data_IF_283622397695
#
_entry.id   IF_283622397695
#
_cell.length_a   1.000
_cell.length_b   1.000
_cell.length_c   1.000
_cell.angle_alpha   90.00
_cell.angle_beta   90.00
_cell.angle_gamma   90.00
#
_symmetry.space_group_name_H-M   'P 1'
#
loop_
_entity.id
_entity.type
_entity.pdbx_description
1 polymer ?
#
# COMPACT_ATOMS: atom_id res chain seq x y z
N UNK A 1 93.82 33.13 3.46
CA UNK A 1 94.46 32.45 4.50
C UNK A 1 93.60 32.15 5.52
N UNK A 2 93.22 30.73 5.72
CA UNK A 2 93.48 29.20 5.15
C UNK A 2 91.93 28.88 5.07
N UNK A 3 91.80 28.45 4.69
CA UNK A 3 92.00 26.60 4.25
C UNK A 3 91.31 25.73 4.78
N UNK A 4 91.07 24.50 4.09
CA UNK A 4 90.41 23.14 4.85
C UNK A 4 88.90 23.39 4.94
N UNK A 5 88.52 22.04 4.55
CA UNK A 5 88.37 20.78 3.39
C UNK A 5 87.13 20.33 3.79
N UNK A 6 86.61 19.20 2.44
CA UNK A 6 85.96 18.18 2.05
C UNK A 6 85.90 17.41 3.37
N UNK A 7 84.09 17.23 3.42
CA UNK A 7 84.20 15.50 3.46
C UNK A 7 82.87 15.29 3.37
N UNK A 8 82.85 14.67 1.99
CA UNK A 8 81.61 14.22 1.31
C UNK A 8 81.59 12.36 1.89
N UNK A 9 80.33 12.36 2.77
CA UNK A 9 79.90 10.70 2.64
C UNK A 9 78.18 10.54 2.61
N UNK A 10 78.19 9.98 1.97
CA UNK A 10 77.07 9.40 1.00
C UNK A 10 76.34 8.31 1.84
N UNK A 11 75.21 8.58 2.45
CA UNK A 11 74.37 7.74 2.71
C UNK A 11 72.77 7.56 2.17
N UNK A 12 73.17 7.11 1.04
CA UNK A 12 71.51 6.13 -0.12
C UNK A 12 70.92 5.64 1.56
N UNK A 13 69.86 6.31 1.87
CA UNK A 13 68.39 5.74 2.19
C UNK A 13 67.49 5.45 1.23
N UNK A 14 67.26 4.00 1.04
CA UNK A 14 66.58 3.13 0.22
C UNK A 14 65.33 3.13 1.73
N UNK A 15 64.58 4.22 1.22
CA UNK A 15 62.92 4.45 1.20
C UNK A 15 62.16 3.16 0.22
N UNK A 16 61.89 1.90 1.16
CA UNK A 16 60.90 0.69 0.84
C UNK A 16 59.93 1.51 1.29
N UNK A 17 58.70 1.97 0.63
CA UNK A 17 57.35 2.44 0.96
C UNK A 17 56.91 1.36 0.76
N UNK A 18 56.22 0.44 1.59
CA UNK A 18 55.36 -1.24 1.36
C UNK A 18 53.95 -0.04 0.94
N UNK A 19 53.70 -0.44 -0.52
CA UNK A 19 52.43 -0.45 -0.48
C UNK A 19 51.61 -1.38 0.19
N UNK A 20 51.04 -1.06 1.38
CA UNK A 20 49.46 -2.04 1.90
C UNK A 20 48.36 -1.66 1.28
N UNK A 21 48.04 -2.34 0.16
CA UNK A 21 46.82 -2.34 -0.12
C UNK A 21 45.71 -3.06 1.58
N UNK A 22 45.44 -2.35 1.80
CA UNK A 22 44.32 -2.56 2.93
C UNK A 22 42.97 -3.05 2.08
N UNK A 23 42.37 -4.23 1.77
CA UNK A 23 41.46 -4.49 1.09
C UNK A 23 40.40 -3.25 1.52
N UNK A 24 39.58 -2.64 0.68
CA UNK A 24 38.57 -2.50 0.86
C UNK A 24 37.20 -2.85 1.20
N UNK A 25 36.88 -2.90 2.34
CA UNK A 25 35.45 -3.46 3.04
C UNK A 25 34.30 -3.60 1.81
N UNK A 26 34.76 -4.76 0.89
CA UNK A 26 33.94 -4.92 0.34
C UNK A 26 32.18 -4.81 0.67
N UNK A 27 31.57 -3.50 0.00
CA UNK A 27 30.03 -3.08 0.07
C UNK A 27 29.42 -4.38 0.35
N UNK A 28 28.64 -4.19 1.88
CA UNK A 28 27.77 -5.06 1.92
C UNK A 28 27.02 -5.47 0.66
N UNK A 29 26.61 -6.82 0.11
CA UNK A 29 25.54 -7.04 -1.05
C UNK A 29 24.28 -6.01 -0.63
N UNK A 30 23.27 -5.75 -1.73
CA UNK A 30 22.57 -4.66 -1.54
C UNK A 30 21.42 -5.63 -0.51
N UNK A 31 21.46 -5.12 0.79
CA UNK A 31 20.24 -6.31 2.10
C UNK A 31 18.76 -5.93 1.09
N UNK A 32 18.54 -7.04 0.45
CA UNK A 32 17.12 -7.48 -0.13
C UNK A 32 16.45 -6.31 0.53
N UNK A 33 15.98 -5.90 0.51
CA UNK A 33 14.40 -5.14 1.35
C UNK A 33 13.58 -6.62 1.73
N UNK A 34 13.47 -6.61 2.78
CA UNK A 34 11.98 -7.55 3.33
C UNK A 34 11.41 -7.45 2.16
N UNK A 35 10.47 -8.57 1.59
CA UNK A 35 9.57 -8.44 0.84
C UNK A 35 8.35 -8.62 1.61
N UNK A 36 7.36 -7.74 0.88
CA UNK A 36 6.53 -6.95 1.42
C UNK A 36 5.21 -7.91 1.87
N UNK A 37 5.13 -8.28 3.41
CA UNK A 37 3.44 -8.65 3.54
C UNK A 37 2.44 -8.95 2.56
N UNK A 38 1.87 -10.32 1.73
CA UNK A 38 1.32 -10.04 1.41
C UNK A 38 -0.27 -9.70 2.22
N UNK A 39 -1.27 -9.25 1.25
CA UNK A 39 -2.74 -9.05 1.79
C UNK A 39 -3.50 -10.55 1.48
N UNK A 40 -4.01 -11.26 2.22
CA UNK A 40 -4.54 -12.14 2.58
C UNK A 40 -5.96 -11.92 3.36
N UNK A 41 -6.38 -13.69 2.92
CA UNK A 41 -7.97 -13.34 3.52
C UNK A 41 -7.80 -13.95 4.79
N UNK A 42 -7.54 -13.34 5.56
CA UNK A 42 -7.71 -13.91 7.30
C UNK A 42 -8.58 -12.84 7.88
N UNK A 43 -9.10 -14.08 9.08
CA UNK A 43 -9.62 -13.58 10.26
C UNK A 43 -8.59 -12.76 11.16
N UNK A 44 -9.00 -11.66 12.16
CA UNK A 44 -10.50 -11.26 12.08
C UNK A 44 -10.72 -10.14 10.95
N UNK A 45 -11.97 -10.05 11.23
CA UNK A 45 -12.44 -9.20 9.85
C UNK A 45 -12.83 -7.65 10.38
N UNK A 46 -12.28 -6.78 10.03
CA UNK A 46 -13.16 -5.26 10.18
C UNK A 46 -13.96 -5.09 9.30
N UNK A 47 -15.29 -4.67 9.04
CA UNK A 47 -16.45 -4.42 8.50
C UNK A 47 -16.87 -5.07 8.08
N UNK A 48 -17.05 -6.11 8.33
CA UNK A 48 -17.18 -7.67 8.26
C UNK A 48 -16.51 -8.56 6.84
N UNK A 49 -15.90 -7.63 5.87
CA UNK A 49 -15.43 -7.81 4.55
C UNK A 49 -13.94 -7.44 4.65
N UNK A 50 -13.40 -7.01 5.26
CA UNK A 50 -12.16 -6.17 5.34
C UNK A 50 -11.21 -7.12 6.54
N UNK A 51 -9.79 -7.92 6.19
CA UNK A 51 -8.93 -8.59 6.89
C UNK A 51 -8.58 -7.02 7.53
N UNK A 52 -8.53 -7.33 9.03
CA UNK A 52 -7.39 -6.96 9.93
C UNK A 52 -5.69 -6.65 9.72
N UNK A 53 -5.40 -7.99 9.51
CA UNK A 53 -4.31 -7.96 9.21
C UNK A 53 -3.77 -7.62 7.98
N UNK A 54 -4.67 -7.71 6.65
CA UNK A 54 -4.40 -6.80 5.21
C UNK A 54 -4.21 -4.98 5.26
N UNK A 55 -5.36 -4.32 6.41
CA UNK A 55 -5.23 -3.11 6.48
C UNK A 55 -3.83 -2.67 6.92
N UNK A 56 -3.70 -3.59 8.23
CA UNK A 56 -2.20 -3.12 8.89
C UNK A 56 -1.10 -3.36 7.89
N UNK A 57 -0.92 -4.45 6.90
CA UNK A 57 0.14 -4.76 6.20
C UNK A 57 0.34 -3.37 4.76
N UNK A 58 -0.97 -2.81 4.97
CA UNK A 58 -0.89 -1.92 3.77
C UNK A 58 -0.69 -0.75 4.12
N UNK A 59 -1.18 -0.59 5.21
CA UNK A 59 -0.84 1.06 5.83
C UNK A 59 0.33 1.19 7.18
N UNK A 60 0.96 0.04 7.47
CA UNK A 60 1.79 -0.01 8.02
C UNK A 60 1.53 0.83 9.46
N UNK A 61 0.27 0.63 10.10
CA UNK A 61 -0.29 1.13 11.25
C UNK A 61 -0.01 0.41 12.24
N UNK A 62 0.31 0.24 13.29
CA UNK A 62 0.53 -0.30 14.54
C UNK A 62 -0.70 -0.18 15.75
N UNK A 63 -0.89 1.17 15.77
CA UNK A 63 -1.74 1.75 16.17
C UNK A 63 -3.09 0.90 16.81
N UNK A 64 -3.64 1.37 18.02
CA UNK A 64 -4.95 0.82 17.65
C UNK A 64 -5.92 1.29 16.92
N UNK A 65 -7.52 0.73 16.58
CA UNK A 65 -8.07 1.13 15.68
C UNK A 65 -9.66 0.35 16.03
N UNK A 66 -10.50 1.87 16.55
CA UNK A 66 -11.75 1.66 16.74
C UNK A 66 -12.58 1.49 15.49
N UNK A 67 -13.36 0.15 15.30
CA UNK A 67 -14.57 -0.04 14.21
C UNK A 67 -15.67 1.22 14.74
N UNK A 68 -16.37 1.79 14.00
CA UNK A 68 -17.46 2.50 13.47
C UNK A 68 -18.42 2.00 12.47
N UNK A 69 -19.64 1.35 13.06
CA UNK A 69 -20.65 1.03 11.61
C UNK A 69 -21.70 1.22 11.54
N UNK A 70 -22.27 1.52 10.64
CA UNK A 70 -23.74 1.75 10.04
C UNK A 70 -24.31 1.35 8.89
N UNK A 71 -25.80 1.11 9.02
CA UNK A 71 -26.69 0.23 8.14
C UNK A 71 -26.39 -1.18 8.26
N UNK A 72 -26.40 -1.90 6.69
CA UNK A 72 -26.80 -3.30 7.20
C UNK A 72 -25.74 -3.78 5.82
N UNK A 73 -25.06 -4.51 5.95
CA UNK A 73 -24.50 -5.77 5.02
C UNK A 73 -24.93 -5.64 4.11
N UNK A 74 -26.49 -6.46 4.17
CA UNK A 74 -27.44 -6.93 2.77
C UNK A 74 -28.41 -5.95 1.97
N UNK A 75 -27.84 -4.60 2.22
CA UNK A 75 -28.11 -3.30 1.13
C UNK A 75 -27.13 -2.46 1.22
N UNK A 76 -27.14 -1.47 2.35
CA UNK A 76 -26.36 -0.66 2.38
C UNK A 76 -25.79 -0.20 3.48
N UNK A 77 -24.33 0.73 3.68
CA UNK A 77 -23.68 0.76 4.88
C UNK A 77 -22.36 1.34 4.43
N UNK A 78 -21.82 1.66 5.59
CA UNK A 78 -20.76 2.07 5.98
C UNK A 78 -20.23 1.73 7.45
N UNK A 79 -18.63 1.64 6.62
CA UNK A 79 -17.40 1.52 8.58
C UNK A 79 -16.48 2.19 8.09
N UNK A 80 -16.00 2.91 9.39
CA UNK A 80 -14.60 3.46 9.44
C UNK A 80 -13.82 3.20 10.91
N UNK A 81 -12.82 2.90 10.33
CA UNK A 81 -11.82 2.56 11.42
C UNK A 81 -11.07 3.94 11.52
N UNK A 82 -11.05 3.66 13.12
CA UNK A 82 -10.97 5.54 13.66
C UNK A 82 -9.38 5.02 14.78
N UNK A 83 -8.34 6.04 14.53
CA UNK A 83 -7.91 6.41 16.22
C UNK A 83 -8.73 7.91 16.41
N UNK A 84 -7.68 8.59 16.53
CA UNK A 84 -7.65 9.98 16.80
C UNK A 84 -8.40 10.99 15.30
N UNK A 85 -8.18 10.16 14.32
CA UNK A 85 -8.47 10.38 12.99
C UNK A 85 -8.71 9.09 11.92
N UNK A 86 -9.79 9.21 11.13
CA UNK A 86 -10.45 8.18 10.31
C UNK A 86 -9.11 7.87 9.28
N UNK A 87 -8.98 6.67 9.39
CA UNK A 87 -7.59 5.69 9.07
C UNK A 87 -8.43 5.11 7.74
N UNK A 88 -9.43 4.21 7.96
CA UNK A 88 -9.87 3.61 6.98
C UNK A 88 -11.44 3.95 6.75
N UNK A 89 -12.03 3.95 5.07
CA UNK A 89 -13.29 4.09 5.18
C UNK A 89 -13.58 2.68 4.05
N UNK A 90 -14.75 2.43 4.34
CA UNK A 90 -15.84 1.45 3.44
C UNK A 90 -17.04 2.04 3.38
N UNK A 91 -17.59 2.33 1.91
CA UNK A 91 -18.72 2.07 1.80
C UNK A 91 -19.56 1.01 0.95
N UNK A 92 -20.71 0.58 1.31
CA UNK A 92 -21.06 -0.04 0.03
C UNK A 92 -22.94 0.05 -0.10
N UNK A 93 -22.92 -0.15 -1.61
CA UNK A 93 -24.47 -0.44 -1.54
C UNK A 93 -24.95 -0.99 -2.67
N UNK A 94 -26.04 -1.99 -2.83
CA UNK A 94 -26.60 -3.07 -3.89
C UNK A 94 -27.30 -1.93 -4.79
N UNK A 95 -27.68 -0.81 -4.35
CA UNK A 95 -28.31 0.43 -4.99
C UNK A 95 -27.91 1.38 -5.80
N UNK A 96 -28.11 2.00 -6.74
CA UNK A 96 -27.60 2.95 -7.60
C UNK A 96 -25.67 2.88 -7.74
N UNK A 97 -25.52 1.54 -8.50
CA UNK A 97 -23.93 1.11 -8.49
C UNK A 97 -23.19 2.15 -9.98
N UNK A 98 -24.12 2.30 -11.10
CA UNK A 98 -23.43 3.03 -12.55
C UNK A 98 -23.59 4.57 -12.07
N UNK A 99 -24.25 5.25 -11.27
CA UNK A 99 -24.20 6.40 -10.71
C UNK A 99 -23.29 6.86 -9.88
N UNK A 100 -23.04 5.49 -8.86
CA UNK A 100 -21.55 5.63 -7.54
C UNK A 100 -20.18 5.37 -8.47
N UNK A 101 -20.54 4.72 -9.37
CA UNK A 101 -19.38 4.63 -10.65
C UNK A 101 -19.06 5.93 -11.42
N UNK A 102 -20.21 6.01 -11.49
CA UNK A 102 -19.71 7.76 -12.71
C UNK A 102 -19.67 8.83 -11.75
N UNK A 103 -20.19 9.06 -10.55
CA UNK A 103 -19.36 9.64 -9.67
C UNK A 103 -17.86 9.55 -9.30
N UNK A 104 -17.95 8.66 -8.89
CA UNK A 104 -16.24 7.95 -8.77
C UNK A 104 -15.01 8.43 -9.75
N UNK A 105 -15.33 8.12 -11.07
CA UNK A 105 -14.75 8.57 -12.41
C UNK A 105 -14.86 10.00 -12.43
N UNK A 106 -16.03 10.70 -12.10
CA UNK A 106 -15.62 12.41 -12.06
C UNK A 106 -14.91 12.82 -11.17
N UNK A 107 -14.68 12.24 -9.99
CA UNK A 107 -14.18 13.04 -8.92
C UNK A 107 -12.94 12.58 -8.86
N UNK A 108 -12.71 11.08 -9.03
CA UNK A 108 -11.38 11.18 -8.58
C UNK A 108 -10.22 10.59 -10.26
N UNK A 109 -10.95 10.90 -11.39
CA UNK A 109 -10.52 9.87 -12.30
C UNK A 109 -10.13 10.95 -13.31
N UNK A 110 -9.49 11.92 -12.88
CA UNK A 110 -7.66 12.70 -13.36
C UNK A 110 -6.74 12.47 -12.34
N UNK A 111 -6.82 11.80 -11.00
CA UNK A 111 -5.92 11.40 -10.34
C UNK A 111 -5.98 9.78 -10.24
N UNK A 112 -6.41 9.09 -11.45
CA UNK A 112 -6.31 7.25 -10.89
C UNK A 112 -5.33 7.19 -11.60
N UNK A 113 -4.88 6.04 -10.50
CA UNK A 113 -3.76 5.39 -10.63
C UNK A 113 -3.94 3.89 -11.72
N UNK A 114 -4.94 3.31 -11.31
CA UNK A 114 -5.38 2.11 -12.19
C UNK A 114 -7.05 2.23 -12.68
N UNK A 115 -7.02 1.69 -13.93
CA UNK A 115 -8.73 0.65 -13.86
C UNK A 115 -8.26 -0.37 -13.02
N UNK A 116 -9.57 -0.93 -12.62
CA UNK A 116 -9.28 -2.50 -11.85
C UNK A 116 -9.06 -3.53 -13.08
N UNK A 117 -8.79 -4.31 -12.66
CA UNK A 117 -8.32 -5.86 -13.19
C UNK A 117 -10.09 -6.01 -13.67
N UNK A 118 -10.12 -6.57 -14.91
CA UNK A 118 -11.61 -7.19 -15.74
C UNK A 118 -12.53 -8.20 -14.90
N UNK A 119 -11.84 -8.92 -14.28
CA UNK A 119 -12.05 -9.56 -13.36
C UNK A 119 -13.05 -9.61 -12.20
N UNK A 120 -12.09 -8.01 -11.50
CA UNK A 120 -13.07 -7.88 -10.70
C UNK A 120 -13.76 -7.10 -10.81
N UNK A 121 -14.44 -7.01 -12.28
CA UNK A 121 -15.69 -5.45 -12.26
C UNK A 121 -14.90 -4.81 -12.66
N UNK A 122 -16.20 -3.15 -12.93
CA UNK A 122 -15.63 -2.12 -13.17
C UNK A 122 -15.09 -1.27 -11.91
N UNK A 123 -14.20 -0.15 -11.93
CA UNK A 123 -13.52 0.89 -10.99
C UNK A 123 -12.97 1.23 -11.08
N UNK A 124 -12.14 1.66 -10.25
CA UNK A 124 -11.00 2.35 -10.12
C UNK A 124 -10.11 2.44 -8.85
N UNK A 125 -8.54 2.58 -8.83
CA UNK A 125 -7.82 2.77 -7.75
C UNK A 125 -7.31 4.39 -8.06
N UNK A 126 -7.47 5.49 -7.32
CA UNK A 126 -6.82 6.72 -7.29
C UNK A 126 -5.52 6.86 -6.26
N UNK A 127 -5.22 7.98 -6.59
CA UNK A 127 -4.44 9.14 -5.64
C UNK A 127 -4.81 10.65 -5.63
N UNK A 128 -5.67 11.04 -4.63
CA UNK A 128 -6.00 12.35 -4.92
C UNK A 128 -5.57 13.65 -3.90
N UNK A 129 -3.81 13.35 -3.75
CA UNK A 129 -3.00 13.85 -3.25
C UNK A 129 -3.07 14.48 -1.44
N UNK A 130 -2.53 14.29 -1.12
CA UNK A 130 -2.50 14.50 0.51
C UNK A 130 -2.18 16.18 1.75
N UNK A 131 -3.57 16.17 2.05
CA UNK A 131 -4.01 16.91 3.18
C UNK A 131 -3.57 15.61 4.35
N UNK A 132 -2.95 16.44 5.04
CA UNK A 132 -2.71 15.06 6.50
C UNK A 132 -4.60 15.28 7.27
N UNK A 133 -5.01 13.44 7.19
CA UNK A 133 -5.80 12.99 7.36
C UNK A 133 -6.85 13.06 6.67
N UNK A 134 -6.74 13.01 4.90
CA UNK A 134 -7.75 13.60 4.01
C UNK A 134 -8.00 12.10 3.13
N UNK A 135 -7.39 10.75 3.95
CA UNK A 135 -7.86 9.44 3.07
C UNK A 135 -7.42 8.98 2.03
N UNK A 136 -6.45 9.81 0.89
CA UNK A 136 -6.03 10.18 -0.25
C UNK A 136 -6.13 8.97 -1.02
N UNK A 137 -5.45 7.70 -0.76
CA UNK A 137 -5.88 6.62 -1.04
C UNK A 137 -7.02 5.57 -1.79
N UNK A 138 -7.50 5.92 -2.83
CA UNK A 138 -9.25 5.47 -3.33
C UNK A 138 -9.28 4.25 -3.90
N UNK A 139 -10.34 3.33 -3.74
CA UNK A 139 -10.73 2.21 -4.46
C UNK A 139 -12.04 2.53 -4.30
N UNK A 140 -12.53 1.85 -5.67
CA UNK A 140 -13.94 1.59 -6.06
C UNK A 140 -14.65 0.19 -7.04
N UNK A 141 -14.74 0.01 -6.40
CA UNK A 141 -15.34 -1.40 -7.60
C UNK A 141 -16.91 -1.15 -7.21
N UNK A 142 -17.37 -1.43 -8.37
CA UNK A 142 -18.64 -2.12 -9.13
C UNK A 142 -18.84 -3.54 -9.78
N UNK A 143 -19.25 -4.47 -9.17
CA UNK A 143 -19.87 -6.54 -8.96
C UNK A 143 -20.88 -6.16 -8.89
N UNK A 144 -21.33 -7.94 -10.07
CA UNK A 144 -22.82 -8.34 -9.72
C UNK A 144 -22.15 -9.50 -8.53
N UNK A 145 -23.67 -9.82 -7.87
CA UNK A 145 -23.76 -10.72 -6.64
C UNK A 145 -25.39 -11.60 -7.40
N UNK A 146 -25.49 -12.52 -7.55
CA UNK A 146 -26.65 -13.32 -8.38
C UNK A 146 -27.50 -11.75 -9.10
N UNK A 147 -28.89 -11.47 -8.69
CA UNK A 147 -29.61 -10.33 -9.33
C UNK A 147 -29.16 -8.83 -8.75
N UNK A 148 -28.40 -8.67 -7.72
CA UNK A 148 -27.57 -7.14 -7.56
C UNK A 148 -26.81 -7.23 -8.12
N UNK A 149 -26.61 -5.65 -8.38
CA UNK A 149 -25.66 -5.01 -8.63
C UNK A 149 -24.67 -4.28 -7.46
N UNK A 150 -23.88 -4.47 -6.37
CA UNK A 150 -23.36 -4.14 -5.31
C UNK A 150 -22.29 -2.88 -5.78
N UNK A 151 -22.15 -2.37 -4.99
CA UNK A 151 -20.66 -1.18 -5.21
C UNK A 151 -20.10 -1.62 -4.09
N UNK A 152 -18.66 -1.47 -3.71
CA UNK A 152 -17.95 -0.91 -2.87
C UNK A 152 -17.06 0.68 -2.88
N UNK A 153 -16.76 1.22 -1.73
CA UNK A 153 -15.98 2.08 -2.19
C UNK A 153 -14.82 2.79 -0.82
N UNK A 154 -13.70 2.30 -0.73
CA UNK A 154 -12.65 2.12 -0.13
C UNK A 154 -11.82 3.40 -0.07
N UNK A 155 -11.18 4.11 1.22
CA UNK A 155 -10.19 4.71 1.34
C UNK A 155 -9.61 4.35 2.48
N UNK A 156 -7.85 4.76 2.33
CA UNK A 156 -7.12 4.64 3.27
C UNK A 156 -6.38 6.25 3.60
N UNK A 157 -5.92 6.49 4.94
CA UNK A 157 -4.93 7.47 4.96
C UNK A 157 -3.45 7.31 4.98
N UNK A 158 -3.04 6.04 4.33
CA UNK A 158 -1.65 5.81 4.39
C UNK A 158 -1.24 5.03 3.97
N UNK A 159 0.03 4.55 3.00
CA UNK A 159 0.83 3.25 2.62
C UNK A 159 1.44 3.02 2.62
N UNK A 160 2.43 1.70 3.44
CA UNK A 160 3.75 1.80 4.09
C UNK A 160 4.36 1.91 2.98
N UNK A 161 5.85 2.27 3.23
CA UNK A 161 6.74 2.82 2.55
C UNK A 161 6.91 1.64 1.68
N UNK A 162 7.58 1.91 0.59
CA UNK A 162 7.76 0.61 -0.44
C UNK A 162 6.72 -0.57 -0.83
N UNK A 163 5.46 -0.13 -0.77
CA UNK A 163 4.23 -0.91 -1.43
C UNK A 163 4.00 -0.24 -2.30
N UNK A 164 3.06 -1.68 -2.95
CA UNK A 164 2.63 -1.40 -4.11
C UNK A 164 1.47 -1.17 -3.85
N UNK A 165 0.51 0.01 -3.88
CA UNK A 165 -0.69 0.47 -3.66
C UNK A 165 -1.66 -0.03 -4.40
N UNK A 166 -1.49 -0.18 -6.11
CA UNK A 166 -2.43 -0.43 -7.12
C UNK A 166 -2.67 -2.24 -6.81
N UNK A 167 -1.64 -3.25 -6.38
CA UNK A 167 -1.32 -4.21 -6.29
C UNK A 167 -2.20 -4.65 -5.12
N UNK A 168 -1.62 -3.94 -3.81
CA UNK A 168 -2.81 -4.12 -2.59
C UNK A 168 -3.88 -3.92 -2.38
N UNK A 169 -4.51 -2.42 -3.04
CA UNK A 169 -6.04 -2.08 -3.07
C UNK A 169 -6.53 -3.13 -4.23
N UNK A 170 -6.19 -3.66 -5.21
CA UNK A 170 -6.99 -4.69 -5.98
C UNK A 170 -7.11 -6.13 -5.24
N UNK A 171 -5.66 -6.51 -4.37
CA UNK A 171 -6.38 -7.37 -3.05
C UNK A 171 -7.03 -7.24 -2.44
N UNK A 172 -7.18 -6.45 -1.87
CA UNK A 172 -8.04 -6.19 -0.84
C UNK A 172 -9.28 -5.72 -1.19
N UNK A 173 -9.38 -5.46 -2.37
CA UNK A 173 -10.87 -5.32 -2.96
C UNK A 173 -11.10 -6.63 -3.60
N UNK A 174 -10.22 -7.63 -3.85
CA UNK A 174 -10.51 -9.29 -3.98
C UNK A 174 -11.42 -10.08 -3.22
N UNK A 175 -10.43 -9.56 -2.37
CA UNK A 175 -11.04 -10.16 -0.49
C UNK A 175 -11.98 -9.61 -0.20
N UNK A 176 -12.67 -8.21 -0.38
CA UNK A 176 -13.51 -7.82 0.23
C UNK A 176 -15.02 -7.98 -0.36
N UNK A 177 -14.75 -8.38 -2.17
CA UNK A 177 -15.86 -8.81 -2.74
C UNK A 177 -16.21 -10.65 -2.49
N UNK A 178 -15.15 -11.11 -2.34
CA UNK A 178 -15.23 -12.93 -2.47
C UNK A 178 -16.51 -12.70 -0.96
N UNK A 179 -15.88 -12.30 0.31
CA UNK A 179 -16.26 -12.12 1.58
C UNK A 179 -17.92 -11.90 1.44
N UNK A 180 -18.17 -10.41 0.61
CA UNK A 180 -19.47 -10.12 0.37
C UNK A 180 -20.16 -11.25 0.09
N UNK A 181 -19.52 -12.30 -1.16
CA UNK A 181 -20.40 -13.20 -1.75
C UNK A 181 -20.31 -14.45 -0.91
N UNK A 182 -19.39 -14.50 0.14
CA UNK A 182 -19.77 -15.36 1.42
C UNK A 182 -21.46 -15.03 2.16
N UNK A 183 -20.89 -13.88 2.44
CA UNK A 183 -21.96 -13.15 3.64
C UNK A 183 -23.43 -13.08 3.12
N UNK A 184 -23.57 -13.27 1.83
CA UNK A 184 -25.01 -13.60 0.82
C UNK A 184 -24.75 -14.02 0.09
N UNK A 185 -24.71 -15.47 0.41
CA UNK A 185 -24.98 -16.71 -0.42
C UNK A 185 -24.54 -16.37 -2.03
N UNK A 186 -24.03 -15.56 -2.70
CA UNK A 186 -24.04 -15.49 -4.15
C UNK A 186 -22.34 -15.70 -4.13
N UNK A 187 -22.68 -16.32 -5.55
CA UNK A 187 -21.09 -15.80 -6.34
C UNK A 187 -20.86 -14.52 -7.18
N UNK A 188 -19.63 -13.64 -6.50
CA UNK A 188 -19.69 -12.64 -7.63
C UNK A 188 -19.17 -12.75 -8.42
N UNK A 189 -19.12 -11.87 -9.61
CA UNK A 189 -18.71 -12.23 -11.06
C UNK A 189 -18.49 -10.11 -11.34
N UNK A 190 -17.73 -10.34 -12.51
CA UNK A 190 -17.74 -8.91 -12.87
C UNK A 190 -18.67 -7.91 -13.40
N UNK A 191 -18.81 -6.83 -13.36
CA UNK A 191 -20.18 -5.87 -13.67
C UNK A 191 -20.14 -5.84 -15.37
#
# INVERSE_FOLDING_TARGET
>A
MPKSALLIIGMTLTLALSAGCTPEPAAAPPQKSPEATPVIDAAPYWCEVIPQQGVRAISGLTMPLEESKWGALASHGGCSLRNEYSRFSLNWSINGGEEALGLARKNFGSTRLSELPTDLGKGLIAYTGGIPRSKPYVAFILFRCGKNQPWMGTSLSQVAKERNVVKDLTDLLHIARDRYGKAHNCTPEAA
#
